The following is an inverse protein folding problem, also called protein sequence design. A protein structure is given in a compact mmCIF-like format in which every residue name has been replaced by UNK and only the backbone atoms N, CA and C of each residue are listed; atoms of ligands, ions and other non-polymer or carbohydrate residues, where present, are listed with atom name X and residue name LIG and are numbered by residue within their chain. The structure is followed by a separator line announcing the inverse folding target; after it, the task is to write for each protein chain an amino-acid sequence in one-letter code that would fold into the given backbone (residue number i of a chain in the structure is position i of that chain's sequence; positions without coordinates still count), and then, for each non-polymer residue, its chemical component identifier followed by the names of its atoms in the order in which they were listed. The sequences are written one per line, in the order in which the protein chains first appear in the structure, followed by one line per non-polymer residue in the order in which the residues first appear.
data_IF_588619923407
#
_entry.id   IF_588619923407
#
_cell.length_a   1.000
_cell.length_b   1.000
_cell.length_c   1.000
_cell.angle_alpha   90.00
_cell.angle_beta   90.00
_cell.angle_gamma   90.00
#
_symmetry.space_group_name_H-M   'P 1'
#
loop_
_entity.id
_entity.type
_entity.pdbx_description
1 polymer ?
#
# COMPACT_ATOMS: atom_id res chain seq x y z
N UNK A 1 11.31 3.94 -9.24
CA UNK A 1 9.46 3.23 -8.90
C UNK A 1 9.63 3.96 -7.44
N UNK A 2 8.71 4.53 -6.88
CA UNK A 2 8.04 4.90 -5.68
C UNK A 2 7.23 4.59 -5.08
N UNK A 3 7.75 4.03 -3.49
CA UNK A 3 6.27 3.33 -2.65
C UNK A 3 5.88 4.29 -1.85
N UNK A 4 4.86 4.42 -1.39
CA UNK A 4 4.79 5.59 0.11
C UNK A 4 3.70 4.45 0.98
N UNK A 5 4.08 3.90 1.67
CA UNK A 5 3.41 3.34 2.64
C UNK A 5 2.68 4.24 4.36
N UNK A 6 1.39 4.09 4.81
CA UNK A 6 0.89 4.61 5.50
C UNK A 6 -0.09 4.48 6.41
N UNK A 7 0.57 3.79 7.29
CA UNK A 7 -0.66 3.44 8.89
C UNK A 7 -1.52 5.05 9.23
N UNK A 8 -2.57 4.83 8.52
CA UNK A 8 -3.41 6.12 9.15
C UNK A 8 -4.35 5.77 10.38
N UNK A 9 -4.06 4.64 11.18
CA UNK A 9 -5.18 4.58 12.33
C UNK A 9 -5.91 5.25 12.17
N UNK A 10 -6.94 4.86 11.54
CA UNK A 10 -8.13 5.08 11.16
C UNK A 10 -8.62 6.80 10.70
N UNK A 11 -7.55 7.47 10.22
CA UNK A 11 -8.35 8.73 10.25
C UNK A 11 -8.43 8.95 8.88
N UNK A 12 -9.62 9.11 8.31
CA UNK A 12 -10.26 9.11 6.92
C UNK A 12 -9.41 10.16 6.51
N UNK A 13 -8.99 11.47 7.20
CA UNK A 13 -8.93 12.76 6.24
C UNK A 13 -7.48 12.55 6.10
N UNK A 14 -7.44 11.94 5.12
CA UNK A 14 -6.02 11.98 4.72
C UNK A 14 -5.73 12.42 3.42
N UNK A 15 -6.73 13.08 2.68
CA UNK A 15 -6.78 13.41 1.14
C UNK A 15 -5.64 14.40 1.16
N UNK A 16 -5.82 15.67 1.42
CA UNK A 16 -4.34 16.54 1.13
C UNK A 16 -3.30 16.28 1.62
N UNK A 17 -3.05 16.16 2.46
CA UNK A 17 -1.53 15.02 2.70
C UNK A 17 -1.04 14.60 1.42
N UNK A 18 -2.15 13.19 1.37
CA UNK A 18 -1.65 12.47 0.53
C UNK A 18 -1.69 12.69 -0.83
N UNK A 19 -2.42 13.96 -1.35
CA UNK A 19 -2.18 14.47 -2.99
C UNK A 19 -1.02 15.15 -2.29
N UNK A 20 -0.62 15.60 -1.57
CA UNK A 20 0.75 16.29 -1.57
C UNK A 20 1.49 15.81 -1.72
N UNK A 21 1.96 14.76 -1.03
CA UNK A 21 2.94 13.48 -1.00
C UNK A 21 2.87 13.11 -2.26
N UNK A 22 1.72 12.30 -2.95
CA UNK A 22 1.85 11.88 -4.48
C UNK A 22 2.94 12.87 -5.57
N UNK A 23 2.18 14.20 -5.32
CA UNK A 23 2.43 14.80 -6.62
C UNK A 23 4.31 15.20 -6.15
N UNK A 24 4.72 15.76 -5.22
CA UNK A 24 5.83 15.84 -4.90
C UNK A 24 6.77 14.77 -4.72
N UNK A 25 6.65 13.63 -4.58
CA UNK A 25 7.58 12.70 -4.48
C UNK A 25 7.30 11.47 -5.95
N UNK A 26 6.33 12.01 -6.24
CA UNK A 26 5.63 11.06 -8.01
C UNK A 26 6.09 9.43 -7.45
N UNK A 27 4.86 10.01 -6.58
CA UNK A 27 4.72 8.40 -5.79
C UNK A 27 3.72 7.15 -6.54
N UNK A 28 4.07 6.11 -7.16
CA UNK A 28 4.23 5.27 -7.94
C UNK A 28 2.95 4.24 -7.33
N UNK A 29 2.93 3.71 -6.42
CA UNK A 29 2.15 3.05 -5.40
C UNK A 29 2.12 3.06 -4.15
N UNK A 30 0.78 3.67 -3.60
CA UNK A 30 0.11 3.76 -2.10
C UNK A 30 -0.23 2.64 -1.61
N UNK A 31 0.45 2.07 -0.31
CA UNK A 31 -0.44 1.37 0.69
C UNK A 31 -0.49 2.06 1.97
N UNK A 32 -1.98 1.50 2.24
CA UNK A 32 -2.76 2.32 3.66
C UNK A 32 -3.09 0.91 4.19
N UNK A 33 -2.66 1.39 5.24
CA UNK A 33 -3.14 0.35 6.61
C UNK A 33 -4.29 1.61 7.04
N UNK A 34 -4.98 0.46 7.48
CA UNK A 34 -5.64 1.00 8.90
C UNK A 34 -6.76 1.91 8.21
N UNK A 35 -7.10 1.84 7.05
CA UNK A 35 -7.57 2.99 6.22
C UNK A 35 -9.23 2.24 6.26
N UNK A 36 -10.32 3.19 7.04
CA UNK A 36 -11.02 2.17 7.54
C UNK A 36 -12.64 2.91 6.21
N UNK A 37 -12.36 4.13 5.70
CA UNK A 37 -12.96 5.15 4.87
C UNK A 37 -12.86 4.38 3.02
N UNK A 38 -13.93 4.91 2.04
CA UNK A 38 -14.10 3.92 1.06
C UNK A 38 -13.02 4.42 -0.09
N UNK A 39 -12.46 3.39 -0.34
CA UNK A 39 -11.29 3.94 -1.34
C UNK A 39 -11.46 4.56 -2.84
N UNK A 40 -12.45 3.55 -3.28
CA UNK A 40 -12.93 4.27 -4.31
C UNK A 40 -13.24 6.02 -4.22
N UNK A 41 -14.11 6.58 -3.06
CA UNK A 41 -14.36 7.99 -3.16
C UNK A 41 -12.59 8.29 -2.93
N UNK A 42 -11.67 8.23 -2.45
CA UNK A 42 -10.21 8.88 -2.31
C UNK A 42 -9.65 8.84 -3.50
N UNK A 43 -9.96 7.29 -4.44
CA UNK A 43 -9.29 7.49 -5.69
C UNK A 43 -10.11 8.62 -6.60
N UNK A 44 -11.31 8.81 -6.63
CA UNK A 44 -12.05 9.72 -7.18
C UNK A 44 -11.72 11.16 -7.21
N UNK A 45 -11.17 11.84 -5.58
CA UNK A 45 -10.90 12.42 -5.15
C UNK A 45 -9.78 13.22 -5.67
N UNK A 46 -8.94 12.05 -6.01
CA UNK A 46 -6.87 12.18 -6.21
C UNK A 46 -7.50 12.63 -7.98
N UNK A 47 -8.07 11.61 -9.17
CA UNK A 47 -8.62 11.64 -10.22
C UNK A 47 -8.69 13.77 -10.01
N UNK A 48 -9.45 13.81 -8.93
CA UNK A 48 -9.59 15.49 -9.74
C UNK A 48 -8.87 16.65 -9.47
N UNK A 49 -7.60 15.69 -9.21
CA UNK A 49 -6.25 16.74 -9.20
C UNK A 49 -5.53 16.05 -10.20
N UNK A 50 -5.97 15.22 -11.39
CA UNK A 50 -5.24 14.62 -12.08
C UNK A 50 -4.13 14.05 -11.67
N UNK A 51 -4.33 13.08 -10.64
CA UNK A 51 -4.03 12.29 -9.85
C UNK A 51 -4.39 10.97 -10.03
N UNK A 52 -3.98 9.95 -11.54
CA UNK A 52 -4.88 8.83 -11.83
C UNK A 52 -4.28 8.17 -10.90
N UNK A 53 -5.04 6.80 -10.67
CA UNK A 53 -4.79 5.48 -10.00
C UNK A 53 -5.66 4.43 -9.54
N UNK A 54 -5.36 3.04 -9.90
CA UNK A 54 -5.67 1.94 -9.86
C UNK A 54 -5.99 1.24 -8.57
N UNK A 55 -6.91 1.23 -8.24
CA UNK A 55 -7.42 0.19 -6.90
C UNK A 55 -6.56 -1.31 -7.08
N UNK A 56 -6.09 -1.70 -6.63
CA UNK A 56 -5.57 -2.83 -6.44
C UNK A 56 -6.17 -4.31 -5.70
N UNK A 57 -6.21 -5.35 -6.29
CA UNK A 57 -7.33 -6.08 -5.02
C UNK A 57 -6.40 -6.76 -4.28
N UNK A 58 -6.90 -7.02 -3.07
CA UNK A 58 -6.28 -7.65 -1.71
C UNK A 58 -7.29 -7.87 -1.16
N UNK A 59 -7.45 -9.13 -0.75
CA UNK A 59 -8.04 -9.99 -0.10
C UNK A 59 -8.15 -9.23 1.71
N UNK A 60 -6.80 -8.55 1.41
CA UNK A 60 -6.52 -7.66 3.52
C UNK A 60 -7.38 -7.03 3.96
N UNK A 61 -8.54 -7.03 4.55
CA UNK A 61 -9.07 -5.92 5.23
C UNK A 61 -8.57 -4.80 5.70
N UNK A 62 -7.38 -4.97 5.80
CA UNK A 62 -5.98 -3.95 6.97
C UNK A 62 -5.12 -3.00 6.04
N UNK A 63 -5.21 -3.76 4.50
CA UNK A 63 -4.17 -3.41 3.93
C UNK A 63 -5.19 -2.71 2.25
N UNK A 64 -5.02 -1.49 1.79
CA UNK A 64 -6.13 -0.68 0.57
C UNK A 64 -4.61 -0.85 0.15
N UNK A 65 -4.71 -1.02 -1.29
CA UNK A 65 -3.48 -0.39 -2.37
C UNK A 65 -3.73 -0.24 -3.50
N UNK A 66 -3.38 0.99 -4.15
CA UNK A 66 -3.82 1.69 -5.46
C UNK A 66 -2.38 2.42 -5.81
N UNK A 67 -2.60 2.36 -7.58
CA UNK A 67 -1.23 3.10 -8.21
C UNK A 67 -1.38 2.86 -8.94
N UNK A 68 -0.15 3.27 -9.92
CA UNK A 68 -0.38 3.59 -11.24
C UNK A 68 0.48 2.27 -12.18
N UNK A 69 0.86 1.87 -11.33
CA UNK A 69 1.41 0.13 -12.11
C UNK A 69 0.59 -0.19 -12.37
N UNK A 70 0.87 -0.55 -14.11
CA UNK A 70 -0.28 -2.08 -14.84
C UNK A 70 0.25 -3.20 -14.64
N UNK A 71 1.78 -3.53 -14.52
CA UNK A 71 2.03 -4.92 -14.08
C UNK A 71 2.46 -5.25 -13.05
N UNK A 72 1.15 -5.51 -12.23
CA UNK A 72 1.35 -6.48 -10.76
C UNK A 72 0.47 -7.47 -11.01
N UNK A 73 1.19 -8.54 -10.83
CA UNK A 73 0.90 -10.23 -10.45
C UNK A 73 0.64 -10.47 -8.98
N UNK A 74 -0.51 -10.69 -8.31
CA UNK A 74 -0.86 -11.84 -7.29
C UNK A 74 -0.01 -12.52 -6.82
N UNK A 75 0.57 -12.29 -5.92
CA UNK A 75 1.47 -13.63 -4.85
C UNK A 75 0.71 -14.44 -3.70
N UNK A 76 0.17 -13.83 -2.51
CA UNK A 76 -0.20 -14.14 -1.38
C UNK A 76 -0.77 -12.90 -0.81
N UNK A 77 -1.50 -12.98 -0.18
CA UNK A 77 -2.58 -12.25 0.45
C UNK A 77 -2.93 -12.76 1.81
N UNK A 78 -2.78 -12.75 3.43
CA UNK A 78 -3.32 -12.92 4.11
C UNK A 78 -3.75 -11.65 5.40
N UNK A 79 -4.24 -12.04 6.63
CA UNK A 79 -5.06 -10.46 6.67
C UNK A 79 -3.92 -9.68 7.58
N UNK A 80 -1.96 -10.48 7.90
CA UNK A 80 -1.38 -9.63 8.05
C UNK A 80 -0.20 -9.36 7.08
N UNK A 81 -0.35 -9.82 5.73
CA UNK A 81 0.77 -9.97 4.66
C UNK A 81 -0.29 -9.31 3.25
N UNK A 82 0.53 -8.89 2.60
CA UNK A 82 -0.08 -8.55 1.06
C UNK A 82 1.61 -8.89 0.29
N UNK A 83 1.42 -9.62 -0.39
CA UNK A 83 2.79 -10.07 -1.42
C UNK A 83 2.38 -9.88 -3.18
N UNK A 84 3.13 -8.64 -3.74
CA UNK A 84 2.75 -8.76 -5.18
C UNK A 84 4.12 -8.99 -6.08
N UNK A 85 3.98 -8.99 -7.03
CA UNK A 85 5.48 -9.00 -8.51
C UNK A 85 4.74 -8.14 -8.99
N UNK A 86 6.06 -7.05 -9.21
CA UNK A 86 6.05 -5.97 -9.82
C UNK A 86 6.76 -5.86 -11.00
N UNK A 87 6.06 -5.46 -12.28
CA UNK A 87 7.07 -5.58 -13.54
C UNK A 87 8.08 -6.60 -13.82
N UNK A 88 7.34 -7.81 -13.49
CA UNK A 88 8.01 -9.04 -13.52
C UNK A 88 9.07 -9.48 -13.00
N UNK A 89 9.85 -8.61 -11.91
CA UNK A 89 11.21 -8.40 -11.38
C UNK A 89 11.26 -8.22 -10.22
N UNK A 90 10.49 -7.54 -9.66
CA UNK A 90 10.65 -6.97 -8.20
C UNK A 90 9.77 -7.59 -7.38
N UNK A 91 9.95 -7.87 -5.84
CA UNK A 91 9.11 -8.22 -5.19
C UNK A 91 8.26 -7.15 -4.16
N UNK A 92 6.81 -7.11 -3.66
CA UNK A 92 7.07 -6.04 -2.96
C UNK A 92 6.23 -7.23 -2.16
N UNK A 93 6.49 -6.86 -0.71
CA UNK A 93 5.95 -7.11 0.32
C UNK A 93 4.87 -6.30 1.33
N UNK A 94 4.49 -6.53 1.57
CA UNK A 94 3.80 -5.69 2.60
C UNK A 94 3.34 -6.23 4.19
N UNK A 95 3.53 -5.94 5.15
CA UNK A 95 3.48 -6.45 6.29
C UNK A 95 2.55 -5.83 7.26
N UNK A 96 1.33 -5.98 7.78
CA UNK A 96 0.90 -5.26 8.89
C UNK A 96 1.09 -6.27 9.98
N UNK A 97 1.71 -5.91 10.99
CA UNK A 97 1.49 -6.63 12.20
C UNK A 97 0.42 -6.28 13.18
N UNK A 98 -0.17 -7.23 14.04
CA UNK A 98 -1.10 -6.62 15.00
C UNK A 98 -0.83 -6.22 16.07
N UNK A 99 -1.18 -5.06 16.70
CA UNK A 99 -0.87 -4.69 18.05
C UNK A 99 -0.37 -5.06 19.28
N UNK A 100 -1.33 -6.33 18.98
CA UNK A 100 -2.15 -7.17 20.26
C UNK A 100 -0.73 -8.15 20.53
N UNK A 101 0.30 -8.72 19.59
CA UNK A 101 1.56 -9.00 19.90
C UNK A 101 2.44 -8.62 20.41
N UNK A 102 2.90 -6.83 20.55
CA UNK A 102 3.66 -6.71 21.26
C UNK A 102 2.97 -6.10 22.68
N UNK A 103 3.38 -6.95 23.62
CA UNK A 103 3.03 -6.80 24.92
C UNK A 103 3.34 -4.99 25.60
N UNK A 104 4.35 -4.92 25.01
CA UNK A 104 5.36 -3.58 25.42
C UNK A 104 4.95 -2.27 25.04
N UNK A 105 3.84 -2.14 24.01
CA UNK A 105 3.82 -0.54 22.86
C UNK A 105 2.53 -0.81 22.19
N UNK A 106 1.54 -0.02 22.36
CA UNK A 106 0.37 0.27 21.98
C UNK A 106 0.70 0.84 20.21
N UNK A 107 1.66 0.71 19.80
CA UNK A 107 1.95 1.60 18.52
C UNK A 107 2.16 -0.13 17.55
N UNK A 108 1.25 0.14 16.63
CA UNK A 108 1.51 -1.38 15.57
C UNK A 108 2.82 -0.73 14.76
N UNK A 109 3.86 -1.97 14.78
CA UNK A 109 4.75 -2.03 14.17
C UNK A 109 4.46 -2.42 12.52
N UNK A 110 4.89 -1.38 12.03
CA UNK A 110 4.69 -1.91 10.51
C UNK A 110 5.88 -1.84 10.04
N UNK A 111 6.52 -2.91 9.55
CA UNK A 111 7.11 -3.23 8.84
C UNK A 111 6.92 -3.27 7.00
N UNK A 112 7.73 -2.14 6.55
CA UNK A 112 7.36 -2.29 5.10
C UNK A 112 9.17 -2.99 4.61
N UNK A 113 9.06 -4.35 4.13
CA UNK A 113 10.50 -4.63 3.67
C UNK A 113 10.06 -5.29 1.69
N UNK A 114 10.51 -3.41 1.64
CA UNK A 114 10.72 -3.48 -0.33
C UNK A 114 12.15 -4.28 -0.31
N UNK A 115 11.85 -5.90 -0.52
CA UNK A 115 13.15 -6.44 -1.20
C UNK A 115 13.22 -6.37 -2.50
N UNK A 116 13.43 -5.38 -2.70
CA UNK A 116 14.17 -5.46 -4.69
C UNK A 116 14.71 -6.63 -4.58
N UNK A 117 15.10 -7.80 -5.19
CA UNK A 117 15.12 -9.03 -5.29
C UNK A 117 15.30 -9.04 -6.91
N UNK A 118 16.18 -8.98 -7.24
CA UNK A 118 16.25 -9.86 -9.11
C UNK A 118 15.07 -11.13 -9.15
N UNK A 119 13.89 -10.60 -9.57
CA UNK A 119 13.12 -12.03 -9.80
C UNK A 119 14.29 -13.00 -10.60
N UNK A 120 14.88 -13.57 -10.40
CA UNK A 120 15.53 -14.54 -10.88
C UNK A 120 14.89 -16.26 -10.36
N UNK A 121 13.85 -16.13 -11.18
CA UNK A 121 13.11 -17.77 -12.00
C UNK A 121 13.02 -18.95 -10.63
N UNK A 122 13.79 -18.80 -9.77
CA UNK A 122 13.13 -19.83 -8.66
C UNK A 122 11.81 -19.67 -8.66
N UNK A 123 10.62 -19.50 -8.88
CA UNK A 123 9.56 -19.46 -8.36
C UNK A 123 8.71 -20.28 -9.30
#
# INVERSE_FOLDING_TARGET
MKYLFWNTHKNNDIYDVLSELIIENNISMVLLAEYAANADELINKLAARDIDMLQYGSCSERIKMFGRIENIQYRMDSDHAVIRIINDKDILCCIHLNSKISCINKTSIIWIYVKIANYNRVF
#
